data_IF_240408018482
#
_entry.id   IF_240408018482
#
_cell.length_a   1.000
_cell.length_b   1.000
_cell.length_c   1.000
_cell.angle_alpha   90.00
_cell.angle_beta   90.00
_cell.angle_gamma   90.00
#
_symmetry.space_group_name_H-M   'P 1'
#
loop_
_entity.id
_entity.type
_entity.pdbx_description
1 polymer ?
#
# COMPACT_ATOMS: atom_id res chain seq x y z
N UNK A 1 -9.45 -9.81 22.22
CA UNK A 1 -9.98 -8.92 22.88
C UNK A 1 -10.87 -8.46 21.81
N UNK A 2 -12.32 -8.58 21.65
CA UNK A 2 -13.05 -7.75 20.65
C UNK A 2 -13.91 -6.45 21.79
N UNK A 3 -13.63 -5.00 21.18
CA UNK A 3 -14.42 -3.97 22.26
C UNK A 3 -15.88 -4.17 21.73
N UNK A 4 -16.62 -3.79 22.64
CA UNK A 4 -18.07 -3.18 22.44
C UNK A 4 -17.68 -1.60 22.31
N UNK A 5 -18.46 -1.54 21.24
CA UNK A 5 -18.66 0.38 21.08
C UNK A 5 -19.80 0.51 21.38
N UNK A 6 -20.54 1.25 22.05
CA UNK A 6 -21.62 2.00 22.51
C UNK A 6 -21.91 2.82 21.15
N UNK A 7 -23.55 2.69 20.42
CA UNK A 7 -23.83 3.92 19.49
C UNK A 7 -22.27 3.54 18.30
N UNK A 8 -21.97 2.54 17.30
CA UNK A 8 -21.16 2.70 17.00
C UNK A 8 -21.53 3.78 15.91
N UNK A 9 -22.82 3.61 15.09
CA UNK A 9 -23.06 4.92 14.57
C UNK A 9 -22.56 6.59 14.67
N UNK A 10 -22.89 6.68 15.65
CA UNK A 10 -22.76 8.30 16.30
C UNK A 10 -21.33 8.65 16.25
N UNK A 11 -20.58 7.73 16.91
CA UNK A 11 -19.02 7.43 17.77
C UNK A 11 -18.61 7.49 15.63
N UNK A 12 -18.63 6.37 14.94
CA UNK A 12 -18.25 6.78 13.60
C UNK A 12 -18.55 8.12 12.89
N UNK A 13 -19.35 8.50 12.90
CA UNK A 13 -19.66 10.16 12.66
C UNK A 13 -18.95 11.33 13.00
N UNK A 14 -19.01 10.63 14.59
CA UNK A 14 -18.09 12.23 15.35
C UNK A 14 -16.63 11.92 15.22
N UNK A 15 -16.12 10.56 14.25
CA UNK A 15 -14.77 10.07 13.93
C UNK A 15 -14.15 10.94 12.66
N UNK A 16 -15.54 10.89 11.82
CA UNK A 16 -15.55 10.84 10.58
C UNK A 16 -15.42 12.45 10.29
N UNK A 17 -16.02 13.12 11.23
CA UNK A 17 -16.06 14.66 11.13
C UNK A 17 -14.73 15.03 11.63
N UNK A 18 -14.10 14.77 12.96
CA UNK A 18 -13.10 14.83 13.51
C UNK A 18 -11.86 14.83 12.41
N UNK A 19 -11.70 13.35 11.32
CA UNK A 19 -10.81 13.34 10.66
C UNK A 19 -11.13 14.08 9.52
N UNK A 20 -12.36 14.49 8.61
CA UNK A 20 -12.66 15.21 7.62
C UNK A 20 -11.83 16.91 8.07
N UNK A 21 -12.22 17.14 9.44
CA UNK A 21 -11.22 18.64 9.83
C UNK A 21 -9.83 18.30 9.56
N UNK A 22 -9.70 17.23 10.69
CA UNK A 22 -8.16 17.66 10.62
C UNK A 22 -7.45 17.69 9.11
N UNK A 23 -8.04 16.46 8.23
CA UNK A 23 -7.37 17.08 6.72
C UNK A 23 -7.33 18.05 6.26
N UNK A 24 -9.20 19.11 6.49
CA UNK A 24 -9.12 19.95 6.14
C UNK A 24 -8.19 21.33 6.49
N UNK A 25 -8.04 21.01 7.18
CA UNK A 25 -6.70 22.18 8.09
C UNK A 25 -5.57 21.89 7.79
N UNK A 26 -4.98 20.26 7.79
CA UNK A 26 -3.75 19.96 7.16
C UNK A 26 -2.82 20.60 5.34
N UNK A 27 -4.44 20.56 5.03
CA UNK A 27 -3.89 21.00 3.32
C UNK A 27 -3.40 22.31 3.50
N UNK A 28 -2.32 21.62 2.50
CA UNK A 28 -1.09 22.88 1.87
C UNK A 28 -1.03 23.33 0.52
N UNK A 29 -0.79 24.16 0.07
CA UNK A 29 -0.49 24.54 -1.20
C UNK A 29 0.55 23.25 -1.52
N UNK A 30 1.08 22.93 -2.98
CA UNK A 30 1.97 22.09 -3.45
C UNK A 30 2.57 23.00 -3.52
N UNK A 31 4.32 22.79 -2.89
CA UNK A 31 5.29 23.56 -3.31
C UNK A 31 6.13 22.98 -4.56
N UNK A 32 5.92 21.89 -4.58
CA UNK A 32 6.54 21.34 -6.06
C UNK A 32 5.84 20.96 -7.27
N UNK A 33 6.41 21.51 -8.57
CA UNK A 33 5.96 20.95 -9.91
C UNK A 33 5.49 19.45 -10.21
N UNK A 34 7.04 18.67 -9.63
CA UNK A 34 6.77 17.52 -10.26
C UNK A 34 5.85 16.28 -10.30
N UNK A 35 5.27 15.50 -10.84
CA UNK A 35 4.08 15.31 -11.10
C UNK A 35 4.28 14.28 -9.65
N UNK A 36 5.04 13.40 -9.76
CA UNK A 36 5.01 12.51 -7.92
C UNK A 36 6.52 12.73 -6.89
N UNK A 37 6.22 14.11 -6.55
CA UNK A 37 7.41 14.54 -5.66
C UNK A 37 7.40 13.66 -4.43
N UNK A 38 8.53 13.58 -3.82
CA UNK A 38 8.85 13.22 -2.48
C UNK A 38 7.91 13.07 -1.39
N UNK A 39 7.21 14.82 -1.44
CA UNK A 39 6.16 14.90 -0.16
C UNK A 39 5.25 13.92 -0.64
N UNK A 40 4.08 14.30 -1.65
CA UNK A 40 3.58 13.40 -2.36
C UNK A 40 3.46 12.04 -1.77
N UNK A 41 4.33 10.96 -2.31
CA UNK A 41 4.54 9.65 -1.87
C UNK A 41 4.63 9.85 -0.64
N UNK A 42 5.08 10.67 0.22
CA UNK A 42 4.97 10.73 2.28
C UNK A 42 3.93 10.89 2.27
N UNK A 43 2.82 11.80 1.86
CA UNK A 43 1.20 11.95 2.13
C UNK A 43 0.65 10.65 2.09
N UNK A 44 0.87 10.06 0.66
CA UNK A 44 0.48 8.93 0.54
C UNK A 44 0.59 7.48 1.33
N UNK A 45 1.33 7.74 1.54
CA UNK A 45 2.01 6.67 3.03
C UNK A 45 1.18 6.57 3.80
N UNK A 46 1.77 8.11 4.20
CA UNK A 46 0.42 8.46 5.55
C UNK A 46 -0.33 8.04 5.44
N UNK A 47 -1.90 7.75 4.39
CA UNK A 47 -3.12 7.82 4.26
C UNK A 47 -2.66 6.31 4.33
N UNK A 48 -1.70 5.39 3.86
CA UNK A 48 -2.09 3.95 3.55
C UNK A 48 -1.59 3.23 5.17
N UNK A 49 -0.65 3.85 5.68
CA UNK A 49 -0.70 3.26 6.70
C UNK A 49 -2.13 3.87 8.44
N UNK A 50 -2.68 5.06 8.10
CA UNK A 50 -4.23 5.62 8.73
C UNK A 50 -5.03 4.18 8.24
N UNK A 51 -4.93 4.38 6.77
CA UNK A 51 -6.13 3.24 6.15
C UNK A 51 -5.81 1.84 6.88
N UNK A 52 -5.07 1.46 7.32
CA UNK A 52 -4.26 0.09 7.50
C UNK A 52 -4.92 0.25 9.41
N UNK A 53 -4.57 1.31 9.78
CA UNK A 53 -4.54 1.50 11.87
C UNK A 53 -6.28 1.32 11.72
N UNK A 54 -7.11 2.46 10.56
CA UNK A 54 -8.22 2.24 10.93
C UNK A 54 -9.18 0.93 10.34
N UNK A 55 -9.29 0.35 10.06
CA UNK A 55 -9.04 -1.05 9.17
C UNK A 55 -9.16 -1.93 10.89
N UNK A 56 -7.92 -2.03 11.28
CA UNK A 56 -7.68 -3.19 12.52
C UNK A 56 -8.35 -2.38 13.42
N UNK A 57 -8.80 -1.18 13.75
CA UNK A 57 -9.23 -0.95 14.79
C UNK A 57 -11.19 -0.89 14.60
N UNK A 58 -11.30 -0.28 13.18
CA UNK A 58 -12.94 -0.46 13.05
C UNK A 58 -13.69 -2.22 13.04
N UNK A 59 -12.47 -2.86 12.08
CA UNK A 59 -13.21 -3.46 11.23
C UNK A 59 -12.76 -5.36 12.02
N UNK A 60 -11.46 -5.21 12.64
CA UNK A 60 -11.31 -6.16 13.40
C UNK A 60 -11.16 -6.15 15.05
N UNK A 61 -10.96 -5.08 15.72
CA UNK A 61 -10.98 -4.83 17.14
C UNK A 61 -12.53 -4.75 17.59
N UNK A 62 -13.12 -3.74 16.82
CA UNK A 62 -14.97 -3.72 17.22
C UNK A 62 -15.65 -4.92 17.47
N UNK A 63 -16.60 -5.33 17.69
CA UNK A 63 -17.61 -6.71 18.15
C UNK A 63 -18.44 -5.75 16.46
N UNK A 64 -18.67 -4.76 16.67
CA UNK A 64 -19.81 -3.90 15.43
C UNK A 64 -18.87 -3.45 14.56
N UNK A 65 -19.19 -4.08 12.64
CA UNK A 65 -18.29 -3.53 11.67
C UNK A 65 -18.89 -2.50 11.61
N UNK A 66 -20.38 -1.81 11.57
CA UNK A 66 -20.28 -0.63 11.00
C UNK A 66 -20.08 0.55 11.97
N UNK A 67 -18.93 0.32 13.33
CA UNK A 67 -18.15 1.20 13.60
C UNK A 67 -16.70 1.25 12.80
N UNK A 68 -16.73 2.53 12.22
CA UNK A 68 -15.73 3.32 11.54
C UNK A 68 -16.17 3.03 10.21
N UNK A 69 -17.30 2.58 9.73
CA UNK A 69 -17.06 2.44 8.13
C UNK A 69 -17.66 3.55 7.26
N UNK A 70 -17.19 3.68 6.29
CA UNK A 70 -16.24 2.88 5.31
C UNK A 70 -14.96 2.72 5.70
N UNK A 71 -14.13 3.65 6.47
CA UNK A 71 -12.61 3.87 6.80
C UNK A 71 -12.34 2.37 6.88
N UNK A 72 -12.94 1.71 7.98
CA UNK A 72 -12.77 0.64 8.27
C UNK A 72 -12.03 -0.51 7.36
N UNK A 73 -12.90 -0.88 5.92
CA UNK A 73 -12.65 -1.09 4.82
C UNK A 73 -11.69 -1.01 4.04
N UNK A 74 -10.87 -0.24 4.26
CA UNK A 74 -9.51 0.58 3.26
C UNK A 74 -8.07 -0.37 3.47
N UNK A 75 -8.07 -1.37 4.62
CA UNK A 75 -6.87 -1.89 4.77
C UNK A 75 -6.20 -2.62 3.35
N UNK A 76 -6.94 -2.87 2.65
CA UNK A 76 -6.39 -3.48 1.43
C UNK A 76 -5.88 -2.36 0.58
N UNK A 77 -6.66 -1.45 0.22
CA UNK A 77 -6.17 -0.45 -0.15
C UNK A 77 -4.93 0.38 -0.29
N UNK A 78 -5.00 0.33 1.31
CA UNK A 78 -3.74 0.80 2.11
C UNK A 78 -2.74 0.30 1.55
N UNK A 79 -2.37 -1.12 1.95
CA UNK A 79 -1.60 -2.51 1.70
C UNK A 79 -0.65 -2.01 0.22
N UNK A 80 -1.88 -2.35 -0.94
CA UNK A 80 -1.42 -1.59 -2.63
C UNK A 80 -1.01 -0.76 -2.71
N UNK A 81 -0.87 0.40 -1.88
CA UNK A 81 -0.72 1.48 -2.09
C UNK A 81 0.91 1.56 -1.50
N UNK A 82 1.10 1.38 -0.59
CA UNK A 82 2.22 0.82 0.10
C UNK A 82 3.06 -0.01 -0.89
N UNK A 83 2.83 -0.91 -1.52
CA UNK A 83 3.49 -2.02 -2.46
C UNK A 83 3.74 -1.51 -3.30
N UNK A 84 2.60 -0.73 -4.31
CA UNK A 84 2.82 0.20 -5.29
C UNK A 84 3.60 1.21 -5.43
N UNK A 85 3.77 2.27 -4.13
CA UNK A 85 4.83 3.44 -3.97
C UNK A 85 6.36 2.71 -3.71
N UNK A 86 6.09 2.00 -2.92
CA UNK A 86 7.67 0.75 -2.96
C UNK A 86 8.16 0.33 -4.35
N UNK A 87 7.41 -0.26 -5.03
CA UNK A 87 7.59 -0.48 -6.37
C UNK A 87 8.27 0.91 -7.23
N UNK A 88 7.11 1.25 -7.29
CA UNK A 88 7.42 2.93 -7.99
C UNK A 88 8.41 3.69 -7.43
N UNK A 89 9.00 4.29 -6.31
CA UNK A 89 10.33 4.57 -5.44
C UNK A 89 11.24 3.96 -6.07
N UNK A 90 11.50 2.55 -5.93
CA UNK A 90 12.67 1.76 -6.40
C UNK A 90 13.00 1.73 -7.63
N UNK A 91 11.90 1.72 -8.89
CA UNK A 91 11.78 1.79 -9.80
C UNK A 91 12.97 3.29 -10.46
N UNK A 92 12.23 4.54 -10.15
CA UNK A 92 12.43 5.75 -9.95
C UNK A 92 14.09 5.73 -9.52
N UNK A 93 14.34 5.29 -8.14
CA UNK A 93 15.79 5.35 -7.94
C UNK A 93 16.81 4.44 -8.91
N UNK A 94 16.63 3.60 -9.45
CA UNK A 94 16.79 2.54 -10.45
C UNK A 94 17.39 3.25 -11.50
N UNK A 95 16.48 4.06 -12.23
CA UNK A 95 16.16 4.66 -13.98
C UNK A 95 17.47 5.60 -13.21
N UNK A 96 17.60 6.61 -12.07
CA UNK A 96 18.38 7.36 -11.67
C UNK A 96 19.82 6.81 -11.68
N UNK A 97 19.79 5.99 -10.81
CA UNK A 97 21.07 5.32 -11.01
C UNK A 97 21.43 4.05 -10.27
N UNK A 98 21.83 3.24 -10.72
CA UNK A 98 21.67 1.62 -9.74
C UNK A 98 22.95 1.53 -9.28
N UNK A 99 22.24 0.71 -8.32
CA UNK A 99 22.97 0.53 -7.38
C UNK A 99 23.53 -0.66 -7.07
N UNK A 100 24.59 -1.20 -6.75
CA UNK A 100 25.04 -2.75 -6.61
C UNK A 100 24.43 -3.36 -5.54
N UNK A 101 24.00 -4.59 -5.88
CA UNK A 101 22.98 -5.23 -5.12
C UNK A 101 23.21 -5.32 -3.44
N UNK A 102 24.22 -5.72 -3.18
CA UNK A 102 24.84 -5.43 -1.48
C UNK A 102 24.28 -3.69 -0.83
N UNK A 103 24.67 -2.74 -1.70
CA UNK A 103 24.22 -1.42 -1.04
C UNK A 103 22.59 -1.48 -1.45
N UNK A 104 22.13 -1.88 -2.32
CA UNK A 104 20.90 -1.94 -2.44
C UNK A 104 19.95 -2.60 -1.12
N UNK A 105 20.42 -3.73 -0.69
CA UNK A 105 19.75 -4.35 0.48
C UNK A 105 19.80 -3.84 1.40
N UNK A 106 21.29 -3.40 1.97
CA UNK A 106 21.57 -2.45 2.98
C UNK A 106 20.90 -1.27 3.49
N UNK A 107 20.72 -0.61 2.17
CA UNK A 107 19.99 0.54 2.50
C UNK A 107 18.40 0.25 2.23
N UNK A 108 17.50 -0.73 2.13
CA UNK A 108 16.20 -1.00 1.33
C UNK A 108 15.32 -2.22 2.88
N UNK A 109 16.25 -3.08 3.30
CA UNK A 109 16.42 -3.76 4.27
C UNK A 109 15.91 -2.69 5.75
N UNK A 110 17.29 -2.42 5.89
CA UNK A 110 17.18 -1.24 6.94
C UNK A 110 16.41 -0.68 7.35
N UNK A 111 15.82 -0.21 6.11
CA UNK A 111 14.52 0.86 6.87
C UNK A 111 13.16 -0.08 6.70
N UNK A 112 12.94 -1.41 7.14
CA UNK A 112 11.91 -2.33 7.42
C UNK A 112 12.57 -3.01 8.72
N UNK A 113 13.21 -3.62 8.84
CA UNK A 113 14.27 -3.92 9.92
C UNK A 113 14.30 -3.20 11.20
N UNK A 114 14.73 -1.82 11.06
CA UNK A 114 15.50 -0.99 11.88
C UNK A 114 14.11 -1.02 12.65
N UNK A 115 12.97 -0.19 12.67
CA UNK A 115 11.57 -0.06 13.19
C UNK A 115 11.07 -1.41 13.23
N UNK A 116 11.00 -2.51 12.93
CA UNK A 116 10.71 -3.85 12.96
C UNK A 116 11.04 -4.68 14.57
N UNK A 117 12.85 -4.42 14.59
CA UNK A 117 13.39 -4.79 15.78
C UNK A 117 12.98 -3.94 16.56
N UNK A 118 12.71 -2.64 16.49
CA UNK A 118 12.32 -1.73 17.52
C UNK A 118 11.42 -2.19 18.67
N UNK A 119 10.10 -2.08 17.28
CA UNK A 119 8.66 -2.42 18.17
C UNK A 119 8.75 -3.79 18.38
N UNK A 120 8.95 -4.72 17.51
CA UNK A 120 9.12 -6.59 18.34
C UNK A 120 8.99 -6.58 19.82
N UNK A 121 10.36 -6.49 20.12
CA UNK A 121 10.19 -6.20 21.46
C UNK A 121 9.24 -5.95 22.29
N UNK A 122 8.84 -4.38 22.14
CA UNK A 122 8.20 -3.82 22.76
C UNK A 122 6.53 -4.47 22.82
N UNK A 123 6.49 -5.06 21.50
CA UNK A 123 4.82 -5.66 21.70
C UNK A 123 5.07 -6.90 22.17
N UNK A 124 6.13 -7.73 22.19
CA UNK A 124 6.78 -9.04 23.33
C UNK A 124 6.03 -8.77 24.87
N UNK A 125 7.22 -8.02 25.14
CA UNK A 125 6.82 -7.58 26.36
C UNK A 125 5.37 -7.01 26.87
N UNK A 126 5.24 -5.52 25.97
CA UNK A 126 3.77 -5.60 26.42
C UNK A 126 2.86 -6.82 26.45
N UNK A 127 2.59 -7.30 25.69
CA UNK A 127 2.08 -8.66 25.51
C UNK A 127 2.18 -9.75 26.91
N UNK A 128 3.35 -9.71 26.99
CA UNK A 128 3.70 -10.92 28.30
C UNK A 128 3.16 -10.08 29.45
N UNK A 129 3.88 -8.69 29.97
CA UNK A 129 3.67 -8.05 30.94
C UNK A 129 1.74 -7.49 31.72
N UNK A 130 1.19 -7.21 30.47
CA UNK A 130 -0.14 -6.95 30.36
C UNK A 130 -1.26 -7.93 29.78
N UNK A 131 -1.18 -8.57 28.97
CA UNK A 131 -1.94 -9.68 28.26
C UNK A 131 -1.58 -11.09 28.88
N UNK A 132 -0.70 -11.37 29.87
CA UNK A 132 -0.38 -12.65 29.93
C UNK A 132 0.22 -13.65 29.10
N UNK A 133 0.89 -12.78 27.40
CA UNK A 133 0.48 -13.96 26.66
C UNK A 133 1.81 -14.10 26.37
N UNK A 134 2.16 -15.58 25.78
CA UNK A 134 3.59 -15.45 25.68
C UNK A 134 3.86 -16.44 24.22
N UNK A 135 4.48 -16.24 23.30
CA UNK A 135 4.59 -17.13 22.11
C UNK A 135 6.16 -18.23 21.68
N UNK A 136 5.79 -19.06 21.33
CA UNK A 136 6.77 -19.71 20.31
C UNK A 136 8.04 -19.26 19.88
N UNK A 137 9.44 -19.05 20.62
CA UNK A 137 10.38 -18.46 20.42
C UNK A 137 10.54 -18.45 18.51
N UNK A 138 10.09 -20.13 17.59
CA UNK A 138 10.34 -19.91 16.45
C UNK A 138 9.16 -18.59 15.72
N UNK A 139 8.27 -17.97 16.39
CA UNK A 139 7.34 -17.27 15.80
C UNK A 139 8.15 -16.21 15.65
N UNK A 140 8.66 -16.04 16.93
CA UNK A 140 9.82 -14.52 16.84
C UNK A 140 10.72 -14.68 16.20
N UNK A 141 11.48 -15.62 16.12
CA UNK A 141 12.96 -15.87 15.33
C UNK A 141 12.33 -15.15 13.78
N UNK A 142 10.80 -16.38 13.36
CA UNK A 142 10.50 -15.64 11.85
C UNK A 142 10.07 -14.61 11.86
N UNK A 143 9.57 -13.62 12.40
CA UNK A 143 8.57 -11.82 12.32
C UNK A 143 10.32 -11.58 12.97
N UNK A 144 11.41 -11.70 13.28
CA UNK A 144 12.44 -11.11 13.68
C UNK A 144 13.29 -11.01 12.36
N UNK A 145 13.19 -11.70 11.26
CA UNK A 145 13.61 -11.94 10.06
C UNK A 145 12.52 -11.30 8.62
N UNK A 146 11.52 -11.41 9.34
CA UNK A 146 10.13 -10.18 8.36
C UNK A 146 9.82 -11.31 7.73
N UNK A 147 9.65 -12.93 8.32
CA UNK A 147 8.55 -14.16 7.79
C UNK A 147 7.62 -14.18 8.39
N UNK A 148 6.60 -14.09 7.78
CA UNK A 148 4.89 -14.77 8.82
C UNK A 148 4.30 -14.92 8.14
N UNK A 149 4.45 -16.63 9.01
CA UNK A 149 3.09 -17.87 8.26
C UNK A 149 1.86 -17.40 8.79
N UNK A 150 1.59 -17.11 9.76
CA UNK A 150 0.09 -16.76 10.20
C UNK A 150 -0.42 -15.02 10.42
N UNK A 151 -1.57 -14.93 10.23
CA UNK A 151 -2.24 -14.02 10.23
C UNK A 151 -3.50 -13.44 11.53
N UNK A 152 -3.44 -14.14 12.11
CA UNK A 152 -4.24 -14.40 13.35
C UNK A 152 -4.60 -12.67 14.31
N UNK A 153 -5.19 -12.72 14.38
CA UNK A 153 -5.27 -10.95 15.42
C UNK A 153 -5.31 -10.99 16.79
N UNK A 154 -5.80 -12.43 16.88
CA UNK A 154 -5.77 -12.52 18.61
C UNK A 154 -4.18 -13.38 18.84
N UNK A 155 -4.11 -14.49 18.03
CA UNK A 155 -3.20 -15.17 18.93
C UNK A 155 -1.77 -15.32 18.17
N UNK A 156 -1.63 -14.28 17.10
CA UNK A 156 -0.19 -14.18 16.58
C UNK A 156 0.16 -12.64 16.95
N UNK A 157 1.72 -12.59 17.07
CA UNK A 157 2.87 -11.13 17.44
C UNK A 157 2.15 -10.49 15.95
N UNK A 158 1.28 -9.72 16.28
CA UNK A 158 1.02 -8.55 15.27
C UNK A 158 1.10 -8.33 13.79
N UNK A 159 -0.19 -9.77 13.61
CA UNK A 159 -0.53 -9.96 12.38
C UNK A 159 -0.58 -8.97 11.10
N UNK A 160 -0.83 -7.78 11.73
CA UNK A 160 -1.21 -6.75 10.45
C UNK A 160 0.35 -6.68 9.15
N UNK A 161 1.70 -7.77 10.34
CA UNK A 161 2.74 -7.39 9.45
C UNK A 161 3.01 -8.48 8.60
N UNK A 162 1.51 -9.15 8.04
CA UNK A 162 2.06 -10.19 6.90
C UNK A 162 2.82 -9.59 5.80
N UNK A 163 2.22 -8.25 5.25
CA UNK A 163 2.76 -7.63 4.13
C UNK A 163 4.80 -7.59 3.86
N UNK A 164 4.81 -7.80 5.27
CA UNK A 164 6.52 -7.29 4.96
C UNK A 164 6.98 -8.28 4.46
N UNK A 165 6.70 -9.78 4.07
CA UNK A 165 7.36 -10.63 3.95
C UNK A 165 7.32 -10.81 2.22
N UNK A 166 6.14 -10.34 2.29
CA UNK A 166 5.96 -9.92 0.56
C UNK A 166 6.61 -9.05 -0.16
N UNK A 167 6.63 -7.58 0.71
CA UNK A 167 7.93 -6.63 0.40
C UNK A 167 8.99 -6.90 0.28
N UNK A 168 9.74 -7.77 1.45
CA UNK A 168 10.85 -8.55 1.31
C UNK A 168 11.27 -9.43 0.02
N UNK A 169 10.57 -10.15 -0.53
CA UNK A 169 10.69 -11.42 -1.41
C UNK A 169 10.83 -10.15 -2.64
N UNK A 170 9.97 -9.03 -2.64
CA UNK A 170 10.09 -8.34 -3.86
C UNK A 170 11.35 -7.63 -3.84
N UNK A 171 12.46 -7.03 -2.96
CA UNK A 171 13.27 -6.58 -2.52
C UNK A 171 14.28 -7.33 -2.84
N UNK A 172 14.25 -8.68 -2.49
CA UNK A 172 15.02 -9.73 -2.72
C UNK A 172 15.42 -9.76 -3.95
N UNK A 173 14.31 -10.18 -5.23
CA UNK A 173 13.95 -10.26 -6.39
C UNK A 173 14.86 -8.96 -7.47
N UNK A 174 14.34 -8.37 -6.64
CA UNK A 174 13.82 -6.44 -7.56
C UNK A 174 15.45 -6.34 -8.33
N UNK A 175 16.99 -6.35 -7.24
CA UNK A 175 17.95 -5.76 -8.35
C UNK A 175 18.53 -6.77 -9.29
N UNK A 176 18.10 -7.91 -9.19
CA UNK A 176 18.44 -9.12 -10.31
C UNK A 176 17.39 -9.18 -11.57
N UNK A 177 16.23 -8.66 -11.60
CA UNK A 177 15.84 -8.88 -12.36
C UNK A 177 15.05 -7.42 -13.10
N UNK A 178 14.72 -6.79 -12.75
CA UNK A 178 14.75 -4.76 -12.86
C UNK A 178 16.30 -5.05 -14.03
N UNK A 179 15.66 -4.12 -15.04
CA UNK A 179 16.31 -3.80 -16.12
C UNK A 179 15.64 -2.39 -16.56
N UNK A 180 17.07 -1.43 -16.41
CA UNK A 180 16.42 -0.12 -16.69
C UNK A 180 16.14 0.57 -18.23
N UNK A 181 15.98 -0.40 -19.20
CA UNK A 181 15.72 -0.30 -20.58
C UNK A 181 14.49 -0.96 -20.98
N UNK A 182 14.17 -1.83 -19.65
CA UNK A 182 12.51 -2.61 -20.30
C UNK A 182 11.76 -2.42 -19.10
N UNK A 183 11.88 -1.73 -18.43
CA UNK A 183 10.89 -1.52 -16.88
C UNK A 183 9.56 -2.00 -17.13
N UNK A 184 9.18 -1.86 -18.26
CA UNK A 184 7.31 -2.68 -18.24
C UNK A 184 7.63 -4.22 -18.11
N UNK A 185 8.72 -4.71 -19.10
CA UNK A 185 9.31 -6.00 -19.16
C UNK A 185 9.68 -7.10 -17.93
N UNK A 186 10.05 -5.72 -17.05
CA UNK A 186 10.96 -6.08 -15.75
C UNK A 186 9.70 -6.40 -14.64
N UNK A 187 8.52 -4.83 -15.34
CA UNK A 187 7.25 -5.23 -14.25
C UNK A 187 6.36 -6.04 -14.68
N UNK A 188 6.26 -7.19 -15.63
CA UNK A 188 5.79 -8.01 -16.12
C UNK A 188 6.30 -9.46 -15.78
N UNK A 189 7.80 -9.23 -15.55
CA UNK A 189 8.89 -10.05 -14.67
C UNK A 189 8.40 -10.25 -13.10
N UNK A 190 8.02 -9.30 -12.56
CA UNK A 190 8.27 -9.36 -11.25
C UNK A 190 6.72 -9.88 -11.28
N UNK A 191 6.13 -9.40 -11.58
CA UNK A 191 4.46 -10.18 -11.23
C UNK A 191 4.37 -11.33 -11.56
N UNK A 192 5.15 -11.86 -12.51
CA UNK A 192 5.06 -13.18 -13.00
C UNK A 192 5.75 -14.00 -12.16
N UNK A 193 7.02 -13.93 -11.36
CA UNK A 193 7.57 -14.35 -10.61
C UNK A 193 6.99 -14.14 -9.02
N UNK A 194 6.21 -13.50 -8.76
CA UNK A 194 5.50 -12.87 -7.87
C UNK A 194 4.36 -13.84 -7.75
N UNK A 195 3.62 -14.51 -8.69
CA UNK A 195 2.45 -15.15 -8.80
C UNK A 195 3.00 -16.02 -8.61
N UNK A 196 3.78 -16.63 -9.48
CA UNK A 196 4.70 -18.18 -8.86
C UNK A 196 4.93 -18.38 -7.72
N UNK A 197 5.68 -17.86 -7.22
CA UNK A 197 6.09 -17.31 -5.31
C UNK A 197 4.73 -17.75 -4.50
N UNK A 198 3.53 -17.28 -5.02
CA UNK A 198 2.24 -17.07 -3.76
C UNK A 198 1.52 -18.16 -4.85
N UNK A 199 1.79 -18.42 -5.76
CA UNK A 199 1.04 -19.89 -6.03
C UNK A 199 1.38 -21.30 -5.51
N UNK A 200 2.71 -21.30 -5.85
CA UNK A 200 3.21 -22.57 -5.79
C UNK A 200 4.23 -22.22 -4.34
N UNK A 201 4.60 -21.01 -3.43
CA UNK A 201 4.41 -20.91 -2.10
C UNK A 201 3.79 -21.82 -1.16
N UNK A 202 4.19 -22.90 -1.10
CA UNK A 202 3.53 -23.85 -0.14
C UNK A 202 2.81 -23.96 1.28
N UNK A 203 1.61 -24.19 0.72
CA UNK A 203 0.42 -23.18 1.47
C UNK A 203 0.31 -23.98 2.80
N UNK A 204 1.20 -24.95 3.15
CA UNK A 204 1.54 -25.76 4.20
C UNK A 204 2.34 -24.92 5.38
N UNK A 205 3.65 -24.06 4.32
CA UNK A 205 4.37 -23.40 4.93
C UNK A 205 3.67 -21.84 5.03
N UNK A 206 2.99 -21.34 4.53
CA UNK A 206 2.30 -20.13 4.15
C UNK A 206 0.90 -19.78 4.15
N UNK A 207 -0.03 -19.48 5.84
CA UNK A 207 -1.65 -19.67 5.79
C UNK A 207 -1.99 -18.19 5.13
N UNK A 208 -0.93 -17.22 5.53
CA UNK A 208 -1.49 -16.06 4.91
C UNK A 208 -0.92 -15.95 3.27
N UNK A 209 -0.90 -16.78 2.58
CA UNK A 209 -0.66 -16.62 1.64
C UNK A 209 -1.87 -16.21 0.35
N UNK A 210 -3.13 -16.46 0.79
CA UNK A 210 -4.23 -16.24 0.25
C UNK A 210 -4.47 -14.26 0.67
N UNK A 211 -3.73 -13.86 1.24
CA UNK A 211 -3.91 -12.15 1.79
C UNK A 211 -2.48 -11.75 0.57
N UNK A 212 -1.49 -12.55 0.24
CA UNK A 212 -0.98 -12.19 -1.24
C UNK A 212 -0.93 -12.19 -1.90
N UNK A 213 -2.02 -12.76 -2.53
CA UNK A 213 -2.50 -13.53 -3.63
C UNK A 213 -3.59 -11.88 -4.19
N UNK A 214 -4.24 -11.22 -3.06
CA UNK A 214 -4.70 -10.03 -2.86
C UNK A 214 -4.42 -8.98 -3.91
N UNK A 215 -2.76 -8.74 -3.51
CA UNK A 215 -1.95 -7.87 -3.39
C UNK A 215 -0.37 -7.77 -4.17
N UNK A 216 -0.69 -9.10 -5.33
CA UNK A 216 0.72 -9.43 -5.60
C UNK A 216 0.97 -8.08 -7.00
N UNK A 217 -0.14 -7.61 -7.83
CA UNK A 217 -0.22 -6.77 -8.80
C UNK A 217 0.29 -5.16 -8.61
N UNK A 218 0.18 -4.84 -7.14
CA UNK A 218 0.28 -3.43 -6.53
C UNK A 218 1.91 -3.15 -6.69
N UNK A 219 2.84 -3.89 -6.33
CA UNK A 219 4.29 -3.76 -6.86
C UNK A 219 4.58 -3.66 -7.81
N UNK A 220 4.24 -4.34 -8.87
CA UNK A 220 4.51 -4.67 -10.39
C UNK A 220 4.07 -3.48 -11.19
N UNK A 221 2.70 -2.88 -10.59
CA UNK A 221 2.04 -1.78 -11.20
C UNK A 221 2.60 -0.49 -10.87
N UNK A 222 3.42 -0.04 -10.03
CA UNK A 222 4.21 0.55 -9.44
C UNK A 222 5.55 1.00 -9.97
N UNK A 223 6.37 -0.35 -10.68
CA UNK A 223 6.96 -0.23 -11.09
C UNK A 223 6.79 0.12 -12.75
N UNK A 224 5.68 -0.36 -13.59
CA UNK A 224 5.28 -0.02 -14.64
C UNK A 224 4.89 1.21 -14.58
N UNK A 225 3.70 1.70 -13.50
CA UNK A 225 3.89 3.53 -13.81
C UNK A 225 4.72 3.81 -13.56
N UNK A 226 6.01 3.97 -12.81
CA UNK A 226 7.39 4.33 -12.83
C UNK A 226 8.19 4.48 -14.25
N UNK A 227 8.18 3.28 -14.93
CA UNK A 227 8.55 3.10 -16.24
C UNK A 227 8.06 3.69 -17.48
N UNK A 228 6.56 4.23 -16.91
CA UNK A 228 5.48 4.69 -17.94
C UNK A 228 6.54 6.39 -18.15
N UNK A 229 6.58 6.46 -16.59
CA UNK A 229 6.39 8.10 -16.69
C UNK A 229 8.03 8.33 -16.66
N UNK A 230 9.03 8.08 -16.33
CA UNK A 230 10.23 7.87 -16.38
C UNK A 230 11.23 7.22 -17.43
N UNK A 231 10.16 6.52 -18.07
CA UNK A 231 11.48 5.60 -19.37
C UNK A 231 11.76 7.10 -20.82
N UNK A 232 13.18 6.84 -20.68
CA UNK A 232 13.21 7.76 -22.11
C UNK A 232 12.90 6.76 -23.26
N UNK A 233 12.53 5.68 -23.20
CA UNK A 233 12.45 5.07 -24.53
C UNK A 233 10.98 4.65 -24.90
N UNK A 234 9.84 4.71 -23.58
CA UNK A 234 8.79 4.13 -23.71
C UNK A 234 7.99 5.66 -23.59
N UNK A 235 8.14 6.70 -23.22
CA UNK A 235 7.20 7.77 -24.10
C UNK A 235 7.69 7.94 -24.77
N UNK A 236 6.63 7.80 -26.12
CA UNK A 236 6.63 9.40 -27.05
C UNK A 236 5.97 9.97 -26.28
N UNK A 237 6.97 11.33 -26.87
CA UNK A 237 6.68 12.95 -26.31
C UNK A 237 4.64 13.47 -26.44
N UNK A 238 4.00 12.50 -26.27
CA UNK A 238 2.68 12.64 -26.72
C UNK A 238 1.98 13.32 -25.37
N UNK A 239 1.85 12.41 -24.57
CA UNK A 239 1.74 12.95 -22.86
C UNK A 239 1.87 14.91 -22.95
N UNK A 240 3.37 15.12 -22.74
CA UNK A 240 3.89 16.24 -22.58
C UNK A 240 3.37 17.23 -23.63
N UNK A 241 3.53 16.72 -24.86
CA UNK A 241 2.59 17.40 -26.04
C UNK A 241 0.85 18.00 -25.77
N UNK A 242 0.87 16.75 -25.09
CA UNK A 242 -1.13 17.05 -25.14
C UNK A 242 -0.97 17.74 -23.80
N UNK A 243 -0.51 17.88 -22.70
CA UNK A 243 -0.17 18.91 -21.68
C UNK A 243 -0.02 20.02 -21.96
N UNK A 244 1.11 20.59 -22.57
CA UNK A 244 1.67 21.85 -23.60
C UNK A 244 0.57 22.27 -24.47
N UNK A 245 -0.35 21.82 -24.91
CA UNK A 245 -1.61 21.71 -25.66
C UNK A 245 -2.42 22.14 -24.34
N UNK A 246 -2.83 21.39 -23.66
CA UNK A 246 -3.91 21.91 -22.91
C UNK A 246 -3.48 23.06 -21.82
N UNK A 247 -2.09 23.48 -21.64
CA UNK A 247 -1.53 24.48 -20.38
C UNK A 247 -1.71 25.91 -21.21
N UNK A 248 -1.61 25.61 -22.79
CA UNK A 248 -2.16 27.08 -23.55
C UNK A 248 -3.84 27.54 -23.14
N UNK A 249 -4.49 26.23 -22.44
CA UNK A 249 -5.67 27.03 -22.41
C UNK A 249 -6.25 26.79 -20.65
N UNK A 250 -6.06 27.55 -19.61
CA UNK A 250 -6.07 27.08 -18.67
C UNK A 250 -7.57 26.52 -17.59
N UNK A 251 -8.58 26.93 -18.74
CA UNK A 251 -9.86 26.55 -18.37
C UNK A 251 -9.72 25.23 -19.12
N UNK A 252 -9.52 25.01 -19.91
CA UNK A 252 -9.69 23.45 -20.09
C UNK A 252 -8.77 22.63 -19.46
N UNK A 253 -7.63 23.05 -18.90
CA UNK A 253 -6.90 22.32 -18.02
C UNK A 253 -7.44 22.46 -16.38
N UNK A 254 -8.31 23.37 -16.00
CA UNK A 254 -9.03 23.28 -15.13
C UNK A 254 -10.41 22.45 -14.99
N UNK A 255 -10.84 22.33 -16.17
CA UNK A 255 -11.85 21.58 -16.48
C UNK A 255 -11.92 20.16 -16.36
N UNK A 256 -10.57 20.00 -16.83
CA UNK A 256 -9.81 18.18 -16.99
C UNK A 256 -9.80 17.93 -15.65
N UNK A 257 -8.81 18.45 -14.86
CA UNK A 257 -8.71 18.19 -13.73
C UNK A 257 -9.85 17.90 -12.38
N UNK A 258 -10.77 18.76 -12.84
CA UNK A 258 -12.54 18.94 -11.91
C UNK A 258 -12.61 17.83 -12.38
N UNK A 259 -13.25 16.98 -13.20
CA UNK A 259 -13.80 16.29 -14.32
C UNK A 259 -13.08 15.04 -13.39
N UNK A 260 -11.43 15.04 -13.77
CA UNK A 260 -10.45 13.54 -13.29
C UNK A 260 -10.83 13.48 -11.59
N UNK A 261 -10.85 14.62 -11.00
CA UNK A 261 -10.86 14.57 -9.61
C UNK A 261 -12.47 13.92 -9.16
N UNK A 262 -13.69 14.65 -10.11
CA UNK A 262 -14.80 14.07 -9.63
C UNK A 262 -14.85 12.30 -10.03
N UNK A 263 -14.44 12.03 -11.07
CA UNK A 263 -14.41 10.52 -11.83
C UNK A 263 -13.88 9.92 -10.49
N UNK A 264 -12.51 10.00 -10.21
CA UNK A 264 -11.42 9.33 -9.06
C UNK A 264 -12.04 9.72 -7.42
N UNK A 265 -13.16 10.61 -7.66
CA UNK A 265 -13.77 10.15 -5.86
C UNK A 265 -14.92 9.59 -6.30
N UNK A 266 -15.71 9.60 -7.25
CA UNK A 266 -16.47 8.43 -7.27
C UNK A 266 -16.26 7.06 -7.70
N UNK A 267 -15.21 6.60 -8.41
CA UNK A 267 -14.87 5.57 -8.33
C UNK A 267 -13.96 5.11 -6.64
N UNK A 268 -13.39 6.27 -6.12
CA UNK A 268 -12.77 5.64 -4.97
C UNK A 268 -14.02 5.66 -3.93
N UNK A 269 -15.23 5.96 -3.91
CA UNK A 269 -16.37 5.78 -2.59
C UNK A 269 -17.35 4.87 -3.33
N UNK A 270 -17.15 4.42 -4.64
CA UNK A 270 -18.20 3.33 -4.91
C UNK A 270 -17.46 2.03 -4.72
N UNK A 271 -16.09 1.90 -5.01
CA UNK A 271 -15.46 0.54 -4.84
C UNK A 271 -14.81 0.82 -3.59
N UNK A 272 -14.51 1.56 -2.74
CA UNK A 272 -14.56 1.74 -1.39
C UNK A 272 -15.44 0.25 -0.26
N UNK A 273 -16.39 1.02 -0.90
CA UNK A 273 -18.16 0.36 -0.10
C UNK A 273 -18.48 -0.82 -0.99
N UNK A 274 -17.73 -1.53 -2.26
CA UNK A 274 -18.20 -2.32 -3.07
C UNK A 274 -16.92 -2.94 -3.31
N UNK A 275 -15.72 -3.65 -2.13
CA UNK A 275 -14.56 -4.18 -2.15
C UNK A 275 -14.55 -5.26 -2.89
N UNK A 276 -15.63 -5.86 -3.27
CA UNK A 276 -15.47 -6.75 -3.76
C UNK A 276 -15.04 -8.41 -2.80
N UNK A 277 -15.97 -8.39 -1.73
CA UNK A 277 -15.43 -8.96 0.02
C UNK A 277 -15.54 -10.58 -0.51
N UNK A 278 -16.88 -10.84 -1.28
CA UNK A 278 -17.63 -11.98 -1.12
C UNK A 278 -17.14 -12.82 -2.68
N UNK A 279 -16.30 -11.57 -3.58
CA UNK A 279 -16.05 -12.74 -5.01
C UNK A 279 -14.52 -13.23 -5.04
N UNK A 280 -14.05 -13.76 -6.26
CA UNK A 280 -12.70 -14.29 -5.97
C UNK A 280 -11.69 -13.47 -6.14
N UNK A 281 -10.27 -14.09 -5.86
CA UNK A 281 -9.31 -13.09 -4.97
C UNK A 281 -9.04 -12.12 -6.36
N UNK A 282 -9.19 -12.38 -7.66
CA UNK A 282 -8.54 -11.71 -8.63
C UNK A 282 -9.53 -10.39 -8.80
N UNK A 283 -11.09 -10.30 -8.40
CA UNK A 283 -12.01 -9.43 -8.84
C UNK A 283 -11.10 -8.18 -7.75
N UNK A 284 -11.94 -9.05 -6.19
CA UNK A 284 -11.23 -8.58 -5.14
C UNK A 284 -10.00 -7.45 -5.37
N UNK A 285 -8.68 -7.88 -5.72
CA UNK A 285 -7.55 -7.12 -6.06
C UNK A 285 -7.52 -6.60 -6.87
N UNK A 286 -8.22 -6.64 -8.32
CA UNK A 286 -8.57 -5.79 -9.48
C UNK A 286 -9.73 -4.27 -8.72
N UNK A 287 -10.35 -4.30 -7.94
CA UNK A 287 -11.00 -3.80 -7.19
C UNK A 287 -10.38 -2.86 -6.34
N UNK A 288 -9.61 -3.29 -5.70
CA UNK A 288 -8.65 -2.90 -4.80
C UNK A 288 -7.85 -1.53 -5.78
N UNK A 289 -6.94 -2.32 -6.31
CA UNK A 289 -5.91 -1.72 -7.64
C UNK A 289 -6.23 -0.19 -7.88
N UNK A 290 -8.02 -0.86 -8.38
CA UNK A 290 -8.73 0.44 -9.64
C UNK A 290 -8.90 1.50 -8.09
N UNK A 291 -9.00 1.07 -6.80
CA UNK A 291 -9.70 2.25 -5.27
C UNK A 291 -8.15 2.66 -5.64
N UNK A 292 -7.22 2.26 -5.06
CA UNK A 292 -5.91 2.81 -5.21
C UNK A 292 -5.04 3.48 -5.81
N UNK A 293 -5.54 3.25 -7.35
CA UNK A 293 -5.41 4.28 -8.43
C UNK A 293 -6.40 5.67 -8.55
N UNK A 294 -7.46 5.29 -8.56
CA UNK A 294 -8.45 6.35 -8.26
C UNK A 294 -7.73 7.48 -6.72
N UNK A 295 -7.71 6.76 -5.37
CA UNK A 295 -6.70 7.53 -4.55
C UNK A 295 -5.58 8.15 -5.08
N UNK A 296 -4.99 7.43 -6.25
CA UNK A 296 -3.38 7.68 -6.77
C UNK A 296 -3.50 9.12 -7.30
N UNK A 297 -4.83 9.45 -7.96
CA UNK A 297 -5.53 10.42 -9.16
C UNK A 297 -5.76 11.62 -8.01
N UNK A 298 -6.30 11.58 -7.10
CA UNK A 298 -6.80 12.39 -6.13
C UNK A 298 -5.52 13.15 -5.47
N UNK A 299 -4.52 12.37 -5.32
CA UNK A 299 -3.16 13.44 -4.62
C UNK A 299 -2.51 14.24 -5.58
N UNK A 300 -2.76 13.68 -7.17
CA UNK A 300 -1.83 14.30 -8.08
C UNK A 300 -2.55 15.22 -8.80
N UNK A 301 -3.55 15.66 -8.83
CA UNK A 301 -4.54 16.19 -9.69
C UNK A 301 -4.39 17.77 -8.55
#
# INVERSE_FOLDING_TARGET
MNILVENPILQTQIFAIIFFITIIFSIRKKKDKSFFSIATTTEMKGFAMLAIVLSHIGYFLSIDTRFMFPLSILAGVGVDLFLFLSGYGLTVSALKKELKPIKFYLKRTSKIFVPLWIILPIFVLMDFFILHKSYPTVDIIQIFFGFVREADLLNNINSPIWFITLILFYYLIFPWFFKKEYPLLSALLMFLIGYFFVTFGFEIIWRVNHLHKLHIMAFPLGIAFAGLYHSPNLIKKWPEKIMAKLSTKPWILNTVKILLTILALVVFLYFSVHSGMDTSPWIQQNISNLTMFALVVLFLV
#
